data_IF_022357086606
#
_entry.id   IF_022357086606
#
_cell.length_a   1.000
_cell.length_b   1.000
_cell.length_c   1.000
_cell.angle_alpha   90.00
_cell.angle_beta   90.00
_cell.angle_gamma   90.00
#
_symmetry.space_group_name_H-M   'P 1'
#
loop_
_entity.id
_entity.type
_entity.pdbx_description
1 polymer ?
#
# COMPACT_ATOMS: atom_id res chain seq x y z
N UNK A 1 0.04 -10.60 -20.81
CA UNK A 1 -0.47 -10.59 -19.25
C UNK A 1 0.99 -9.88 -18.76
N UNK A 2 0.25 -8.97 -17.81
CA UNK A 2 1.27 -7.74 -17.10
C UNK A 2 1.10 -8.36 -15.39
N UNK A 3 2.33 -8.56 -14.81
CA UNK A 3 2.43 -9.02 -13.36
C UNK A 3 3.02 -7.40 -12.59
N UNK A 4 2.47 -6.99 -11.50
CA UNK A 4 2.85 -5.95 -10.95
C UNK A 4 3.39 -6.60 -9.71
N UNK A 5 4.41 -6.05 -8.95
CA UNK A 5 4.75 -6.59 -7.65
C UNK A 5 5.34 -5.56 -6.89
N UNK A 6 4.38 -5.49 -5.55
CA UNK A 6 4.67 -4.42 -4.45
C UNK A 6 5.97 -5.10 -3.48
N UNK A 7 7.03 -5.05 -3.60
CA UNK A 7 8.23 -5.21 -2.76
C UNK A 7 8.33 -4.41 -1.63
N UNK A 8 7.18 -3.88 -0.46
CA UNK A 8 7.42 -3.45 0.47
C UNK A 8 6.08 -3.33 1.30
N UNK A 9 5.77 -4.25 2.52
CA UNK A 9 5.33 -3.93 3.43
C UNK A 9 5.37 -4.57 4.98
N UNK A 10 5.24 -3.68 6.03
CA UNK A 10 5.69 -4.32 7.32
C UNK A 10 5.65 -5.47 7.99
N UNK A 11 6.44 -5.85 8.41
CA UNK A 11 5.82 -7.44 8.79
C UNK A 11 4.81 -7.46 10.39
N UNK A 12 4.56 -6.25 10.51
CA UNK A 12 3.27 -6.38 11.42
C UNK A 12 2.09 -6.14 10.61
N UNK A 13 1.99 -6.03 9.32
CA UNK A 13 0.99 -6.16 8.85
C UNK A 13 0.24 -7.98 8.31
N UNK A 14 1.37 -8.96 8.61
CA UNK A 14 0.71 -10.20 8.80
C UNK A 14 -0.13 -10.50 10.08
N UNK A 15 -1.15 -10.05 10.67
CA UNK A 15 -2.41 -10.25 11.19
C UNK A 15 -3.00 -10.42 10.75
N UNK A 16 -4.04 -11.30 11.58
CA UNK A 16 -5.42 -11.80 11.42
C UNK A 16 -6.41 -10.29 10.77
N UNK A 17 -7.02 -10.96 9.53
CA UNK A 17 -8.56 -9.84 9.03
C UNK A 17 -7.08 -8.89 7.92
N UNK A 18 -5.94 -8.66 7.91
CA UNK A 18 -5.64 -7.95 6.92
C UNK A 18 -5.94 -7.95 5.25
N UNK A 19 -5.67 -9.46 5.30
CA UNK A 19 -5.73 -10.18 3.87
C UNK A 19 -7.39 -9.32 3.28
N UNK A 20 -8.28 -9.75 4.44
CA UNK A 20 -9.99 -8.93 4.17
C UNK A 20 -10.10 -7.37 4.13
N UNK A 21 -9.22 -6.68 5.02
CA UNK A 21 -9.05 -5.42 4.41
C UNK A 21 -8.85 -4.73 3.46
N UNK A 22 -7.17 -5.44 2.88
CA UNK A 22 -7.04 -5.63 1.45
C UNK A 22 -7.66 -5.50 0.20
N UNK A 23 -8.71 -6.40 0.45
CA UNK A 23 -9.82 -7.02 -0.61
C UNK A 23 -10.99 -5.93 -0.23
N UNK A 24 -11.38 -5.71 0.72
CA UNK A 24 -12.34 -4.55 0.63
C UNK A 24 -11.90 -2.97 0.05
N UNK A 25 -10.19 -2.95 0.11
CA UNK A 25 -9.36 -1.51 -0.83
C UNK A 25 -9.86 -1.88 -2.08
N UNK A 26 -9.51 -3.10 -2.46
CA UNK A 26 -9.37 -3.14 -3.84
C UNK A 26 -10.46 -2.79 -4.74
N UNK A 27 -11.88 -3.77 -4.00
CA UNK A 27 -12.81 -3.74 -4.28
C UNK A 27 -13.51 -2.12 -4.39
N UNK A 28 -13.26 -1.46 -3.01
CA UNK A 28 -13.81 -0.30 -3.16
C UNK A 28 -13.28 0.61 -4.48
N UNK A 29 -11.82 0.72 -4.46
CA UNK A 29 -11.61 0.98 -5.70
C UNK A 29 -11.49 0.94 -6.98
N UNK A 30 -11.76 -0.30 -7.31
CA UNK A 30 -12.19 -1.00 -8.31
C UNK A 30 -13.88 -0.95 -8.89
N UNK A 31 -15.07 0.20 -7.65
CA UNK A 31 -15.83 -0.04 -8.12
C UNK A 31 -16.08 1.40 -8.15
N UNK A 32 -15.51 2.22 -7.69
CA UNK A 32 -15.03 3.82 -7.39
C UNK A 32 -14.72 4.34 -9.73
N UNK A 33 -13.64 3.31 -10.31
CA UNK A 33 -13.70 3.34 -11.51
C UNK A 33 -14.48 2.70 -12.52
N UNK A 34 -15.51 1.75 -12.20
CA UNK A 34 -15.73 0.83 -13.05
C UNK A 34 -16.03 1.08 -14.22
N UNK A 35 -16.81 2.24 -14.90
CA UNK A 35 -16.70 2.75 -16.01
C UNK A 35 -15.56 2.59 -16.74
N UNK A 36 -14.57 3.03 -16.38
CA UNK A 36 -13.25 3.29 -17.15
C UNK A 36 -12.95 1.82 -17.13
N UNK A 37 -12.69 0.98 -16.14
CA UNK A 37 -12.21 -0.47 -16.44
C UNK A 37 -13.69 -1.18 -17.35
N UNK A 38 -14.58 -1.31 -17.66
CA UNK A 38 -15.18 -1.60 -18.55
C UNK A 38 -14.54 -1.04 -20.20
N UNK A 39 -14.32 -0.03 -20.42
CA UNK A 39 -13.95 0.82 -21.52
C UNK A 39 -12.14 0.45 -21.53
N UNK A 40 -11.21 -0.26 -20.35
CA UNK A 40 -9.59 -0.42 -20.66
C UNK A 40 -9.76 -1.43 -19.34
N UNK A 41 -9.66 -2.70 -19.38
CA UNK A 41 -9.94 -3.72 -18.66
C UNK A 41 -8.43 -4.21 -17.97
N UNK A 42 -7.39 -3.29 -18.51
CA UNK A 42 -5.80 -3.20 -18.68
C UNK A 42 -5.71 -2.57 -17.12
N UNK A 43 -6.55 -1.58 -16.76
CA UNK A 43 -6.19 -0.37 -15.55
C UNK A 43 -6.27 -1.77 -14.18
N UNK A 44 -7.25 -2.91 -14.38
CA UNK A 44 -7.30 -3.93 -13.06
C UNK A 44 -6.08 -4.08 -12.36
N UNK A 45 -5.22 -4.48 -13.36
CA UNK A 45 -4.00 -4.88 -12.73
C UNK A 45 -3.23 -3.60 -12.01
N UNK A 46 -3.21 -2.24 -12.49
CA UNK A 46 -2.96 -1.20 -11.66
C UNK A 46 -3.56 -0.68 -10.69
N UNK A 47 -4.65 -0.46 -10.67
CA UNK A 47 -5.70 -0.19 -9.74
C UNK A 47 -5.40 -1.30 -8.52
N UNK A 48 -5.15 -2.69 -8.57
CA UNK A 48 -4.93 -3.48 -7.61
C UNK A 48 -3.90 -3.92 -6.86
N UNK A 49 -2.69 -3.42 -7.81
CA UNK A 49 -1.43 -3.02 -7.23
C UNK A 49 -1.24 -1.20 -6.53
N UNK A 50 -1.75 -0.37 -7.12
CA UNK A 50 -2.26 0.60 -6.10
C UNK A 50 -3.29 0.29 -4.83
N UNK A 51 -3.98 -0.18 -5.22
CA UNK A 51 -4.71 -1.03 -3.34
C UNK A 51 -3.22 -1.38 -2.57
N UNK A 52 -2.63 -2.49 -2.92
CA UNK A 52 -1.76 -3.22 -2.31
C UNK A 52 -0.88 -2.16 -1.50
N UNK A 53 -0.44 -1.42 -2.24
CA UNK A 53 0.74 -0.57 -2.52
C UNK A 53 -0.13 0.46 -0.89
N UNK A 54 -1.41 1.15 -1.03
CA UNK A 54 -1.94 1.94 0.45
C UNK A 54 -2.10 1.01 1.25
N UNK A 55 -2.55 -0.43 1.60
CA UNK A 55 -2.85 -1.14 2.26
C UNK A 55 -1.46 -1.27 3.09
N UNK A 56 -0.12 -1.95 2.17
CA UNK A 56 1.42 -1.52 3.22
C UNK A 56 1.75 -0.50 3.98
N UNK A 57 1.03 0.63 3.27
CA UNK A 57 1.63 1.90 3.65
C UNK A 57 0.67 2.64 5.01
N UNK A 58 -0.61 2.66 4.46
CA UNK A 58 -1.51 2.46 5.96
C UNK A 58 -0.90 1.59 7.14
N UNK A 59 -0.99 0.38 6.83
CA UNK A 59 0.00 -0.88 8.09
C UNK A 59 0.79 -0.06 8.62
N UNK A 60 2.31 0.48 7.85
CA UNK A 60 3.11 1.54 7.92
C UNK A 60 3.07 2.27 9.15
N UNK A 61 2.18 3.24 8.52
CA UNK A 61 1.65 4.77 9.32
C UNK A 61 1.11 3.96 10.83
N UNK A 62 0.62 3.24 10.93
CA UNK A 62 -0.41 2.57 11.90
C UNK A 62 0.34 1.62 13.02
N UNK A 63 1.57 0.98 12.73
CA UNK A 63 2.65 0.43 13.14
C UNK A 63 3.52 1.93 13.50
N UNK A 64 3.47 2.60 13.57
CA UNK A 64 4.82 3.84 13.34
C UNK A 64 6.21 3.18 12.98
N UNK A 65 6.05 2.65 11.83
CA UNK A 65 7.40 2.27 10.89
C UNK A 65 7.77 3.70 10.25
N UNK A 66 9.01 3.72 9.79
CA UNK A 66 9.61 4.17 9.19
C UNK A 66 8.94 4.85 7.83
N UNK A 67 8.27 5.69 7.76
CA UNK A 67 7.48 5.78 6.46
C UNK A 67 8.71 6.75 5.47
N UNK A 68 10.05 6.97 5.55
CA UNK A 68 10.56 7.64 4.76
C UNK A 68 10.84 6.89 3.99
N UNK A 69 11.55 5.35 4.16
CA UNK A 69 11.34 4.58 3.83
C UNK A 69 10.86 3.96 2.55
N UNK A 70 9.51 4.52 2.46
CA UNK A 70 8.53 4.39 1.47
C UNK A 70 9.13 4.97 0.25
N UNK A 71 8.98 6.50 0.28
CA UNK A 71 9.37 7.28 -0.72
C UNK A 71 10.76 7.18 -1.58
N UNK A 72 11.61 6.11 -1.20
CA UNK A 72 12.83 6.04 -1.80
C UNK A 72 12.78 4.91 -2.59
N UNK A 73 12.56 5.62 -4.01
CA UNK A 73 12.59 4.19 -4.75
C UNK A 73 14.40 3.24 -4.98
N UNK A 74 13.77 1.96 -4.85
CA UNK A 74 15.04 1.25 -4.26
C UNK A 74 15.57 0.86 -6.03
N UNK A 75 16.65 0.74 -6.27
CA UNK A 75 17.49 0.23 -7.39
C UNK A 75 17.55 -1.26 -6.99
N UNK A 76 17.73 -2.09 -8.07
CA UNK A 76 17.74 -3.26 -8.30
C UNK A 76 19.34 -3.57 -7.60
N UNK A 77 19.47 -3.98 -6.67
CA UNK A 77 21.11 -4.53 -5.90
C UNK A 77 21.42 -4.05 -4.88
N UNK A 78 20.63 -3.12 -4.76
CA UNK A 78 20.93 -1.99 -2.88
C UNK A 78 20.56 -2.93 -1.98
N UNK A 79 22.22 -3.31 -0.95
CA UNK A 79 21.75 -4.08 0.10
C UNK A 79 20.41 -3.78 0.90
N UNK A 80 19.80 -4.89 0.82
CA UNK A 80 18.73 -5.08 1.69
C UNK A 80 18.34 -4.52 3.14
N UNK A 81 18.20 -3.07 3.19
CA UNK A 81 17.81 -2.41 4.45
C UNK A 81 16.52 -2.81 5.42
N UNK A 82 15.80 -3.78 4.63
CA UNK A 82 14.23 -4.01 4.66
C UNK A 82 13.92 -4.49 5.74
N UNK A 83 14.79 -5.54 6.07
CA UNK A 83 14.00 -6.30 7.32
C UNK A 83 14.53 -5.31 8.71
N UNK A 84 15.55 -4.37 9.18
CA UNK A 84 15.32 -4.04 10.10
C UNK A 84 14.48 -3.09 9.92
N UNK A 85 13.97 -2.27 8.94
CA UNK A 85 13.36 -0.97 8.67
C UNK A 85 11.65 -1.78 8.90
N UNK A 86 11.11 -2.79 8.23
CA UNK A 86 10.03 -3.97 8.40
C UNK A 86 10.18 -3.93 9.87
N UNK A 87 10.89 -4.59 10.84
CA UNK A 87 10.89 -4.78 11.74
C UNK A 87 10.55 -3.19 13.03
N UNK A 88 10.73 -1.99 12.64
CA UNK A 88 10.24 -1.17 13.58
C UNK A 88 8.65 -0.69 13.51
N UNK A 89 8.93 -0.31 15.01
CA UNK A 89 7.51 0.35 14.78
C UNK A 89 6.65 -0.97 16.16
N UNK A 90 5.32 -0.96 15.89
CA UNK A 90 4.90 -1.87 16.91
C UNK A 90 3.65 -2.76 16.41
N UNK A 91 3.21 -3.75 17.03
CA UNK A 91 2.46 -4.71 16.15
C UNK A 91 0.94 -3.63 16.65
N UNK A 92 0.26 -4.61 15.48
CA UNK A 92 -1.17 -3.80 14.88
C UNK A 92 -2.28 -4.81 14.37
N UNK A 93 -3.37 -4.42 14.62
CA UNK A 93 -4.52 -5.38 14.49
C UNK A 93 -5.00 -4.52 12.62
N UNK A 94 -6.06 -5.62 12.12
CA UNK A 94 -6.65 -5.19 11.50
C UNK A 94 -7.22 -3.76 10.88
N UNK A 95 -8.03 -3.63 12.43
CA UNK A 95 -8.66 -2.22 12.49
C UNK A 95 -7.77 -0.77 12.83
N UNK A 96 -7.06 -1.13 12.99
CA UNK A 96 -5.90 -0.07 13.04
C UNK A 96 -5.20 0.31 11.35
N UNK A 97 -4.97 -0.74 10.76
CA UNK A 97 -5.08 -0.49 8.95
C UNK A 97 -6.12 0.51 8.50
N UNK A 98 -7.42 0.13 8.60
CA UNK A 98 -8.74 0.76 8.42
C UNK A 98 -8.67 2.27 8.71
N UNK A 99 -8.29 2.39 10.08
CA UNK A 99 -8.19 4.06 10.59
C UNK A 99 -7.30 4.75 10.31
N UNK A 100 -5.77 3.90 9.76
CA UNK A 100 -4.74 4.45 8.90
C UNK A 100 -4.97 5.11 7.29
N UNK A 101 -6.02 4.37 6.56
CA UNK A 101 -6.36 4.54 5.51
C UNK A 101 -6.52 6.33 4.88
N UNK A 102 -7.28 7.02 6.05
CA UNK A 102 -7.22 8.33 5.32
C UNK A 102 -6.08 9.10 4.87
N UNK A 103 -5.31 9.08 6.61
CA UNK A 103 -3.75 9.58 6.10
C UNK A 103 -2.78 9.15 5.25
N UNK A 104 -3.06 7.54 4.74
CA UNK A 104 -2.41 6.92 3.44
C UNK A 104 -2.75 7.81 2.61
N UNK A 105 -3.99 7.72 1.74
CA UNK A 105 -4.39 8.42 0.55
C UNK A 105 -3.78 10.00 1.34
N UNK A 106 -4.35 10.51 2.27
CA UNK A 106 -3.87 12.04 2.11
C UNK A 106 -2.04 11.94 1.41
N UNK A 107 -1.24 11.22 2.51
CA UNK A 107 0.56 10.94 1.92
C UNK A 107 0.39 11.20 0.41
N UNK A 108 -0.47 10.09 -0.06
CA UNK A 108 -0.37 9.82 -1.75
C UNK A 108 -0.72 11.24 -2.46
N UNK A 109 -1.66 11.75 -2.59
CA UNK A 109 -2.63 12.91 -3.00
C UNK A 109 -1.33 13.80 -2.90
N UNK A 110 -0.41 14.06 -1.88
CA UNK A 110 0.01 15.01 -1.18
C UNK A 110 1.56 15.37 -2.54
N UNK A 111 2.04 13.66 -2.56
CA UNK A 111 3.26 13.27 -2.84
C UNK A 111 2.97 13.57 -4.65
N UNK A 112 2.15 12.84 -4.95
CA UNK A 112 1.43 13.24 -6.50
C UNK A 112 1.51 15.03 -7.11
N UNK A 113 1.08 15.48 -6.19
CA UNK A 113 1.20 17.10 -6.52
C UNK A 113 2.58 17.90 -6.64
N UNK A 114 3.39 16.77 -5.93
CA UNK A 114 4.56 17.60 -5.93
C UNK A 114 5.59 17.12 -7.26
N UNK A 115 5.27 16.08 -7.50
CA UNK A 115 5.84 15.54 -9.21
C UNK A 115 5.28 16.06 -10.42
N UNK A 116 4.31 16.88 -10.22
CA UNK A 116 3.57 17.51 -11.24
C UNK A 116 4.62 18.95 -11.21
#
# INVERSE_FOLDING_TARGET
>A
MRTLVCGRAPAFLATAGAGDVLAGIIGALLAQRAQELIDDPTLVAEMAAGAVYTHGLAAAMAAHSDQHAWQTPHLYGEPKQDIAQSACGHPIIASDVIAALPSAFDLLNTTARYED
#
